data_IF_183571884582
#
_entry.id   IF_183571884582
#
_cell.length_a   1.000
_cell.length_b   1.000
_cell.length_c   1.000
_cell.angle_alpha   90.00
_cell.angle_beta   90.00
_cell.angle_gamma   90.00
#
_symmetry.space_group_name_H-M   'P 1'
#
loop_
_entity.id
_entity.type
_entity.pdbx_description
1 polymer ?
#
# COMPACT_ATOMS: atom_id res chain seq x y z
N UNK A 1 15.20 15.60 -17.28
CA UNK A 1 14.08 13.97 -16.58
C UNK A 1 12.78 14.93 -17.27
N UNK A 2 12.53 13.94 -18.60
CA UNK A 2 11.08 14.27 -19.11
C UNK A 2 10.00 14.18 -18.35
N UNK A 3 8.90 15.09 -17.99
CA UNK A 3 7.63 15.03 -17.14
C UNK A 3 7.19 13.90 -18.07
N UNK A 4 6.89 12.73 -17.94
CA UNK A 4 5.42 12.09 -18.82
C UNK A 4 4.15 12.55 -18.16
N UNK A 5 3.45 13.18 -19.40
CA UNK A 5 2.36 13.82 -18.71
C UNK A 5 1.36 12.95 -18.05
N UNK A 6 1.08 12.91 -16.92
CA UNK A 6 -0.03 11.83 -15.98
C UNK A 6 -1.13 11.85 -16.47
N UNK A 7 -1.28 10.57 -16.35
CA UNK A 7 -2.67 10.23 -16.65
C UNK A 7 -3.64 10.27 -15.65
N UNK A 8 -4.75 11.37 -15.98
CA UNK A 8 -5.77 11.29 -14.55
C UNK A 8 -6.46 9.79 -13.82
N UNK A 9 -6.53 9.12 -15.03
CA UNK A 9 -6.89 7.62 -14.69
C UNK A 9 -6.08 6.90 -13.37
N UNK A 10 -4.59 6.90 -13.96
CA UNK A 10 -3.36 6.70 -13.63
C UNK A 10 -3.59 7.42 -12.20
N UNK A 11 -3.73 8.48 -11.99
CA UNK A 11 -3.65 9.41 -10.28
C UNK A 11 -4.71 8.93 -9.58
N UNK A 12 -5.95 8.89 -10.48
CA UNK A 12 -7.26 8.59 -9.55
C UNK A 12 -7.16 6.98 -9.26
N UNK A 13 -6.46 6.57 -9.39
CA UNK A 13 -6.31 4.62 -8.86
C UNK A 13 -5.04 4.86 -8.13
N UNK A 14 -3.88 5.87 -8.13
CA UNK A 14 -2.78 5.19 -7.50
C UNK A 14 -3.68 5.95 -5.81
N UNK A 15 -3.98 6.93 -6.00
CA UNK A 15 -4.88 8.09 -4.97
C UNK A 15 -5.95 6.74 -4.34
N UNK A 16 -6.72 6.14 -5.37
CA UNK A 16 -7.80 5.16 -4.02
C UNK A 16 -6.93 4.42 -3.76
N UNK A 17 -5.52 3.61 -4.41
CA UNK A 17 -4.95 2.59 -3.50
C UNK A 17 -3.98 2.84 -2.38
N UNK A 18 -3.86 4.24 -2.30
CA UNK A 18 -3.53 5.05 -0.98
C UNK A 18 -4.14 5.18 -0.28
N UNK A 19 -4.85 5.30 -0.34
CA UNK A 19 -6.34 5.96 0.46
C UNK A 19 -6.92 4.20 1.14
N UNK A 20 -7.21 3.64 0.09
CA UNK A 20 -7.51 1.83 0.45
C UNK A 20 -5.99 1.38 1.58
N UNK A 21 -5.05 1.80 1.31
CA UNK A 21 -4.19 1.27 2.02
C UNK A 21 -4.04 1.90 3.74
N UNK A 22 -4.07 3.43 3.33
CA UNK A 22 -4.23 4.39 4.80
C UNK A 22 -5.61 3.51 5.80
N UNK A 23 -6.58 3.36 5.28
CA UNK A 23 -7.73 2.67 5.76
C UNK A 23 -8.01 1.32 6.43
N UNK A 24 -7.01 0.30 5.92
CA UNK A 24 -6.67 -0.76 6.53
C UNK A 24 -5.89 -0.49 7.51
N UNK A 25 -4.54 0.15 7.12
CA UNK A 25 -3.79 0.26 8.43
C UNK A 25 -4.49 0.44 9.71
N UNK A 26 -4.99 1.90 9.36
CA UNK A 26 -6.16 2.55 10.47
C UNK A 26 -6.78 1.52 11.40
N UNK A 27 -7.45 0.55 10.47
CA UNK A 27 -8.45 -0.89 10.91
C UNK A 27 -7.60 -1.85 11.52
N UNK A 28 -6.45 -1.78 11.18
CA UNK A 28 -5.56 -2.87 11.95
C UNK A 28 -5.06 -2.85 13.05
N UNK A 29 -4.94 -0.62 12.81
CA UNK A 29 -4.37 -0.52 14.36
C UNK A 29 -5.15 -0.73 15.40
N UNK A 30 -6.68 -0.10 14.95
CA UNK A 30 -7.37 -0.10 15.90
C UNK A 30 -7.84 -1.97 16.48
N UNK A 31 -7.96 -2.65 15.40
CA UNK A 31 -7.97 -3.99 15.66
C UNK A 31 -7.01 -4.27 17.04
N UNK A 32 -5.74 -4.33 16.48
CA UNK A 32 -4.64 -4.36 17.25
C UNK A 32 -4.84 -3.89 18.53
N UNK A 33 -5.30 -2.40 19.22
CA UNK A 33 -5.47 -2.35 20.08
C UNK A 33 -6.51 -2.79 20.87
N UNK A 34 -7.36 -3.39 20.13
CA UNK A 34 -8.85 -4.13 20.75
C UNK A 34 -8.32 -5.57 20.77
N UNK A 35 -7.14 -6.26 20.92
CA UNK A 35 -6.46 -7.49 21.23
C UNK A 35 -7.07 -8.33 20.28
N UNK A 36 -8.05 -7.79 19.06
CA UNK A 36 -8.31 -8.54 18.12
C UNK A 36 -7.01 -9.29 16.77
N UNK A 37 -5.89 -8.59 16.73
CA UNK A 37 -4.74 -8.87 16.45
C UNK A 37 -3.51 -9.21 17.94
N UNK A 38 -3.04 -10.18 17.75
CA UNK A 38 -1.62 -10.67 18.43
C UNK A 38 -0.07 -10.63 18.05
N UNK A 39 0.43 -10.52 18.33
CA UNK A 39 2.10 -10.57 18.12
C UNK A 39 2.32 -9.44 17.47
N UNK A 40 2.73 -8.64 16.47
CA UNK A 40 3.50 -7.67 15.92
C UNK A 40 2.17 -7.21 15.08
N UNK A 41 2.40 -5.97 14.62
CA UNK A 41 1.68 -5.04 13.43
C UNK A 41 1.83 -4.18 13.12
N UNK A 42 2.95 -4.01 11.85
CA UNK A 42 4.01 -2.63 11.55
C UNK A 42 2.70 -1.95 10.25
N UNK A 43 3.01 -0.85 10.77
CA UNK A 43 1.74 -0.26 9.85
C UNK A 43 2.48 0.42 8.97
N UNK A 44 1.76 0.67 7.28
CA UNK A 44 2.47 1.40 6.38
C UNK A 44 1.90 2.91 6.64
N UNK A 45 0.97 3.45 7.64
CA UNK A 45 0.82 4.65 7.62
C UNK A 45 1.94 5.84 7.80
N UNK A 46 1.65 6.87 6.35
CA UNK A 46 2.74 8.00 6.05
C UNK A 46 3.47 7.32 5.10
N UNK A 47 3.62 6.08 4.56
CA UNK A 47 4.53 5.72 3.54
C UNK A 47 3.47 5.20 2.24
N UNK A 48 2.19 5.10 2.43
CA UNK A 48 1.43 5.08 1.12
C UNK A 48 2.05 5.33 -0.05
N UNK A 49 2.48 6.56 -0.60
CA UNK A 49 2.81 7.09 -1.40
C UNK A 49 4.79 6.49 -2.39
N UNK A 50 5.18 5.74 -1.09
CA UNK A 50 6.41 5.02 -1.45
C UNK A 50 5.99 3.34 -1.75
N UNK A 51 4.71 3.03 -1.11
CA UNK A 51 4.26 1.73 -1.87
C UNK A 51 3.84 1.79 -2.99
N UNK A 52 2.73 2.72 -2.98
CA UNK A 52 1.64 2.90 -4.61
C UNK A 52 2.86 3.40 -5.30
N UNK A 53 3.53 4.61 -5.23
CA UNK A 53 4.73 5.20 -6.45
C UNK A 53 5.44 3.91 -6.67
N UNK A 54 6.32 2.94 -5.90
CA UNK A 54 7.36 2.21 -6.12
C UNK A 54 6.29 0.80 -7.14
N UNK A 55 5.01 0.37 -6.74
CA UNK A 55 4.99 -1.00 -7.39
C UNK A 55 4.25 -0.12 -9.20
N UNK A 56 3.48 1.11 -8.94
CA UNK A 56 2.77 1.19 -10.02
C UNK A 56 3.70 1.53 -11.03
N UNK A 57 5.07 1.40 -11.36
CA UNK A 57 6.29 1.19 -12.38
C UNK A 57 6.33 -0.43 -12.35
N UNK A 58 6.16 -1.23 -11.97
CA UNK A 58 6.42 -2.65 -11.98
C UNK A 58 5.87 -3.02 -13.38
N UNK A 59 6.24 -3.96 -13.73
CA UNK A 59 5.70 -5.28 -14.76
C UNK A 59 4.95 -6.21 -13.80
N UNK A 60 4.14 -7.24 -14.88
CA UNK A 60 3.68 -8.17 -14.05
C UNK A 60 4.50 -9.17 -13.53
N UNK A 61 5.56 -9.52 -14.62
CA UNK A 61 6.95 -10.74 -14.24
C UNK A 61 7.70 -9.84 -13.21
N UNK A 62 7.62 -8.63 -12.59
CA UNK A 62 8.84 -8.56 -11.87
C UNK A 62 8.12 -8.83 -10.28
N UNK A 63 9.50 -9.72 -9.70
CA UNK A 63 8.83 -9.86 -8.47
C UNK A 63 9.54 -8.44 -7.39
N UNK A 64 8.59 -8.95 -6.26
CA UNK A 64 9.00 -7.60 -5.61
C UNK A 64 9.39 -8.39 -3.80
N UNK A 65 10.03 -7.80 -3.20
CA UNK A 65 10.88 -8.41 -1.76
C UNK A 65 10.87 -7.19 -0.77
N UNK A 66 10.13 -7.49 0.15
CA UNK A 66 10.36 -6.36 1.11
C UNK A 66 10.21 -6.95 3.03
N UNK A 67 10.47 -6.06 3.77
CA UNK A 67 10.09 -6.50 5.12
C UNK A 67 8.75 -6.79 5.70
N UNK A 68 8.98 -6.54 7.39
CA UNK A 68 7.89 -7.08 8.24
C UNK A 68 7.11 -5.92 7.78
N UNK A 69 6.90 -4.60 7.03
CA UNK A 69 5.99 -3.43 6.81
C UNK A 69 5.67 -4.11 5.64
N UNK A 70 4.64 -4.73 5.33
CA UNK A 70 4.49 -5.25 3.87
C UNK A 70 2.77 -5.17 3.65
N UNK A 71 2.06 -4.85 4.54
CA UNK A 71 0.79 -4.77 4.31
C UNK A 71 -0.12 -3.94 3.31
N UNK A 72 0.56 -2.55 2.69
CA UNK A 72 0.12 -1.97 1.75
C UNK A 72 1.00 -2.60 0.38
N UNK A 73 2.22 -3.36 0.51
CA UNK A 73 2.58 -4.11 -0.29
C UNK A 73 1.50 -5.19 -1.29
N UNK A 74 1.20 -6.07 -0.20
CA UNK A 74 0.52 -7.10 0.20
C UNK A 74 -0.90 -6.67 -0.82
N UNK A 75 -1.54 -5.51 -0.59
CA UNK A 75 -2.74 -4.78 -1.01
C UNK A 75 -2.43 -4.69 -2.30
N UNK A 76 -1.19 -3.59 -2.38
CA UNK A 76 -0.78 -3.24 -3.51
C UNK A 76 -0.83 -4.07 -5.19
N UNK A 77 -0.46 -5.12 -4.59
CA UNK A 77 -0.15 -6.62 -5.60
C UNK A 77 -1.24 -7.48 -5.33
N UNK A 78 -2.92 -7.37 -4.89
CA UNK A 78 -4.10 -7.77 -5.57
C UNK A 78 -4.61 -8.24 -4.44
N UNK A 79 -3.89 -8.01 -3.01
CA UNK A 79 -4.73 -8.88 -1.68
C UNK A 79 -5.86 -8.24 -1.77
N UNK A 80 -6.76 -9.00 -1.21
CA UNK A 80 -8.11 -8.36 -0.65
C UNK A 80 -8.13 -8.16 0.37
N UNK A 81 -8.66 -7.06 1.15
CA UNK A 81 -8.32 -6.06 2.19
C UNK A 81 -9.45 -7.11 3.46
#
# INVERSE_FOLDING_TARGET
>A
MATKTENREQLLDNYRMMVLIRHFEERAAQLYTQAHIGGYCHLNIGEEATVVGALSTLRPEDYVFTAYRDHGHALALGSDP
#
